data_IF_761658127891
#
_entry.id   IF_761658127891
#
_cell.length_a   1.000
_cell.length_b   1.000
_cell.length_c   1.000
_cell.angle_alpha   90.00
_cell.angle_beta   90.00
_cell.angle_gamma   90.00
#
_symmetry.space_group_name_H-M   'P 1'
#
loop_
_entity.id
_entity.type
_entity.pdbx_description
1 polymer ?
#
# COMPACT_ATOMS: atom_id res chain seq x y z
N UNK A 1 13.86 -12.82 14.78
CA UNK A 1 13.80 -13.41 13.63
C UNK A 1 13.83 -12.22 12.86
N UNK A 2 12.70 -11.19 12.93
CA UNK A 2 12.31 -9.75 11.91
C UNK A 2 13.79 -8.73 12.41
N UNK A 3 14.17 -8.90 13.53
CA UNK A 3 15.78 -7.90 13.61
C UNK A 3 16.67 -8.33 12.27
N UNK A 4 16.99 -9.83 12.30
CA UNK A 4 17.73 -10.37 11.32
C UNK A 4 17.68 -10.22 9.82
N UNK A 5 16.21 -10.10 9.50
CA UNK A 5 15.36 -9.91 7.93
C UNK A 5 15.37 -8.49 7.74
N UNK A 6 15.84 -7.25 8.64
CA UNK A 6 15.81 -5.93 8.74
C UNK A 6 17.38 -5.52 8.53
N UNK A 7 18.08 -6.19 9.38
CA UNK A 7 19.92 -6.44 9.08
C UNK A 7 19.73 -6.76 7.71
N UNK A 8 19.76 -7.85 7.41
CA UNK A 8 19.88 -8.63 5.70
C UNK A 8 19.07 -7.47 4.76
N UNK A 9 18.15 -7.21 5.10
CA UNK A 9 17.41 -5.69 3.86
C UNK A 9 18.28 -4.81 4.29
N UNK A 10 19.02 -4.25 5.04
CA UNK A 10 19.60 -2.92 5.11
C UNK A 10 20.87 -2.95 4.87
N UNK A 11 21.39 -4.57 4.55
CA UNK A 11 22.92 -4.62 3.56
C UNK A 11 22.95 -4.84 2.34
N UNK A 12 21.19 -5.68 2.28
CA UNK A 12 21.16 -5.32 0.73
C UNK A 12 20.76 -4.48 0.02
N UNK A 13 20.35 -3.37 0.74
CA UNK A 13 19.91 -1.79 0.39
C UNK A 13 21.41 -1.11 0.78
N UNK A 14 22.02 -1.49 1.41
CA UNK A 14 23.64 -0.95 1.36
C UNK A 14 24.14 -1.52 -0.29
N UNK A 15 24.53 -2.69 -0.11
CA UNK A 15 25.00 -3.31 -1.60
C UNK A 15 24.31 -2.57 -2.88
N UNK A 16 23.29 -2.82 -2.62
CA UNK A 16 22.42 -1.88 -4.10
C UNK A 16 22.71 -0.46 -4.07
N UNK A 17 22.65 -0.17 -3.25
CA UNK A 17 23.08 1.93 -3.15
C UNK A 17 24.96 1.87 -3.59
N UNK A 18 25.64 0.94 -3.51
CA UNK A 18 26.92 0.32 -3.39
C UNK A 18 27.21 0.48 -5.27
N UNK A 19 26.15 -0.52 -5.76
CA UNK A 19 25.86 -0.71 -7.05
C UNK A 19 25.78 0.45 -7.82
N UNK A 20 24.32 1.15 -7.41
CA UNK A 20 24.00 2.16 -7.66
C UNK A 20 25.57 3.61 -7.91
N UNK A 21 26.18 3.86 -6.99
CA UNK A 21 27.10 5.01 -7.09
C UNK A 21 28.01 4.75 -8.16
N UNK A 22 28.18 3.58 -8.71
CA UNK A 22 28.81 3.54 -10.40
C UNK A 22 28.38 4.25 -11.38
N UNK A 23 26.90 4.38 -11.16
CA UNK A 23 26.32 5.06 -12.10
C UNK A 23 26.39 6.38 -12.44
N UNK A 24 26.88 7.81 -12.86
CA UNK A 24 27.43 8.61 -12.97
C UNK A 24 26.52 9.63 -13.80
N UNK A 25 24.88 9.51 -12.87
CA UNK A 25 23.89 9.94 -13.26
C UNK A 25 23.42 11.42 -12.83
N UNK A 26 23.86 12.49 -13.53
CA UNK A 26 24.15 13.84 -12.62
C UNK A 26 22.59 14.54 -12.71
N UNK A 27 22.36 14.75 -11.43
CA UNK A 27 21.05 15.40 -11.03
C UNK A 27 20.98 16.24 -12.29
N UNK A 28 19.39 16.44 -12.82
CA UNK A 28 18.94 18.22 -13.30
C UNK A 28 19.41 19.11 -11.45
N UNK A 29 20.77 19.99 -12.00
CA UNK A 29 20.58 20.69 -10.60
C UNK A 29 19.30 21.50 -9.71
N UNK A 30 18.26 21.46 -10.67
CA UNK A 30 16.39 22.36 -10.24
C UNK A 30 15.87 21.15 -9.84
N UNK A 31 15.89 20.03 -9.57
CA UNK A 31 14.54 18.92 -8.94
C UNK A 31 14.55 19.15 -7.86
N UNK A 32 13.10 19.82 -7.85
CA UNK A 32 12.71 19.89 -6.19
C UNK A 32 12.20 18.68 -5.27
N UNK A 33 12.43 17.15 -6.11
CA UNK A 33 12.54 16.37 -5.07
C UNK A 33 13.60 16.09 -4.14
N UNK A 34 15.04 16.69 -4.83
CA UNK A 34 16.06 16.51 -3.65
C UNK A 34 16.05 17.57 -2.66
N UNK A 35 15.13 18.24 -2.71
CA UNK A 35 15.42 19.35 -1.05
C UNK A 35 14.06 18.26 -0.45
N UNK A 36 13.36 17.51 -0.77
CA UNK A 36 12.60 16.68 0.63
C UNK A 36 13.88 15.89 1.29
N UNK A 37 13.40 15.75 2.49
CA UNK A 37 14.38 15.30 3.65
C UNK A 37 13.27 14.40 4.27
N UNK A 38 12.88 13.05 3.63
CA UNK A 38 12.50 11.61 3.85
C UNK A 38 12.73 11.50 5.41
N UNK A 39 13.84 11.58 5.68
CA UNK A 39 14.11 11.34 7.19
C UNK A 39 13.80 12.33 8.11
N UNK A 40 13.44 13.25 7.76
CA UNK A 40 12.62 14.34 8.48
C UNK A 40 10.75 13.94 8.58
N UNK A 41 10.41 13.29 7.79
CA UNK A 41 8.89 12.74 7.52
C UNK A 41 8.62 11.92 8.49
N UNK A 42 9.75 10.45 8.14
CA UNK A 42 9.83 9.91 9.03
C UNK A 42 9.90 10.52 10.67
N UNK A 43 10.75 10.44 10.92
CA UNK A 43 10.98 11.35 12.15
C UNK A 43 9.84 11.82 12.86
N UNK A 44 9.22 13.25 11.49
CA UNK A 44 7.64 13.79 12.06
C UNK A 44 6.48 12.87 12.29
N UNK A 45 6.70 11.78 11.67
CA UNK A 45 5.39 10.37 11.50
C UNK A 45 5.71 10.03 13.27
N UNK A 46 7.21 9.04 13.31
CA UNK A 46 7.34 9.09 15.15
C UNK A 46 6.82 9.99 15.98
N UNK A 47 7.51 10.93 15.87
CA UNK A 47 7.01 12.08 17.24
C UNK A 47 5.41 12.31 17.26
N UNK A 48 4.80 12.18 16.25
CA UNK A 48 3.31 12.37 16.37
C UNK A 48 2.87 11.43 16.72
N UNK A 49 3.00 9.86 15.56
CA UNK A 49 2.36 8.86 16.59
C UNK A 49 2.64 8.71 17.83
N UNK A 50 3.86 8.38 18.74
CA UNK A 50 4.11 8.94 20.07
C UNK A 50 3.55 9.74 20.64
N UNK A 51 3.31 11.02 20.11
CA UNK A 51 1.88 12.56 21.16
C UNK A 51 0.97 11.90 20.72
N UNK A 52 0.00 11.08 19.70
CA UNK A 52 -1.26 10.91 19.60
C UNK A 52 -1.10 9.50 20.85
N UNK A 53 -0.30 8.82 20.91
CA UNK A 53 -0.68 7.70 22.02
C UNK A 53 -0.56 8.10 22.95
N UNK A 54 0.52 8.85 24.03
CA UNK A 54 0.34 9.48 25.05
C UNK A 54 -1.04 10.33 25.45
N UNK A 55 -1.44 11.33 24.20
CA UNK A 55 -2.86 12.04 24.15
C UNK A 55 -3.93 10.65 24.61
N UNK A 56 -4.10 9.91 23.59
CA UNK A 56 -5.62 8.77 24.16
C UNK A 56 -5.19 8.21 25.32
N UNK A 57 -3.41 7.78 25.93
CA UNK A 57 -3.53 7.15 26.91
C UNK A 57 -3.84 8.42 28.47
N UNK A 58 -3.56 9.30 28.23
CA UNK A 58 -3.88 10.30 29.19
C UNK A 58 -5.69 10.72 29.35
N UNK A 59 -5.89 10.59 28.11
CA UNK A 59 -7.83 10.66 27.74
C UNK A 59 -8.22 9.46 28.71
N UNK A 60 -8.09 8.32 28.23
CA UNK A 60 -8.42 7.15 28.85
C UNK A 60 -8.26 7.21 30.58
N UNK A 61 -6.85 7.54 30.81
CA UNK A 61 -6.55 7.34 32.44
C UNK A 61 -7.40 8.52 33.19
N UNK A 62 -7.56 10.00 32.76
CA UNK A 62 -8.48 10.81 33.19
C UNK A 62 -10.14 10.52 33.26
N UNK A 63 -10.23 9.54 32.18
CA UNK A 63 -12.28 8.90 32.05
C UNK A 63 -11.67 7.32 32.89
N UNK A 64 -10.86 7.40 33.74
CA UNK A 64 -10.84 5.22 34.49
C UNK A 64 -10.97 4.51 33.95
N UNK A 65 -10.83 4.47 32.56
CA UNK A 65 -10.91 3.93 31.41
C UNK A 65 -9.40 2.59 31.85
N UNK A 66 -9.52 1.57 31.18
CA UNK A 66 -8.06 0.92 31.37
C UNK A 66 -7.56 1.06 29.79
N UNK A 67 -6.90 1.77 29.28
CA UNK A 67 -6.17 1.88 28.24
C UNK A 67 -6.10 0.56 27.91
N UNK A 68 -6.80 0.32 26.91
CA UNK A 68 -5.58 -1.24 26.27
C UNK A 68 -5.32 -0.51 24.44
N UNK A 69 -4.01 -0.61 23.90
CA UNK A 69 -3.83 0.23 22.66
C UNK A 69 -3.71 -1.02 21.79
N UNK A 70 -4.48 -2.29 22.19
CA UNK A 70 -4.46 -3.38 21.27
C UNK A 70 -6.24 -3.09 20.99
N UNK A 71 -6.68 -2.53 21.25
CA UNK A 71 -8.24 -1.90 21.17
C UNK A 71 -8.47 -1.97 19.65
N UNK A 72 -9.49 -2.43 19.14
CA UNK A 72 -9.69 -2.56 17.55
C UNK A 72 -10.10 -1.01 17.03
N UNK A 73 -10.92 -0.17 17.91
CA UNK A 73 -11.46 1.16 17.87
C UNK A 73 -10.66 1.75 17.92
N UNK A 74 -9.55 1.69 19.08
CA UNK A 74 -9.02 3.05 19.48
C UNK A 74 -7.59 2.63 18.30
N UNK A 75 -7.07 1.31 18.01
CA UNK A 75 -6.26 1.48 16.75
C UNK A 75 -6.61 2.18 15.61
N UNK A 76 -7.81 1.57 15.19
CA UNK A 76 -8.27 2.61 13.78
C UNK A 76 -8.63 3.74 13.97
N UNK A 77 -9.01 4.26 15.02
CA UNK A 77 -8.75 6.18 15.17
C UNK A 77 -7.71 6.58 15.28
N UNK A 78 -6.79 5.67 15.75
CA UNK A 78 -5.23 6.02 15.76
C UNK A 78 -4.69 5.93 14.47
N UNK A 79 -4.54 4.96 13.48
CA UNK A 79 -4.59 4.41 11.75
C UNK A 79 -5.16 5.68 11.06
N UNK A 80 -6.25 5.93 11.63
CA UNK A 80 -7.04 6.74 10.32
C UNK A 80 -6.06 8.67 10.73
N UNK A 81 -6.32 8.98 12.42
CA UNK A 81 -5.51 10.20 12.40
C UNK A 81 -3.94 10.52 12.36
N UNK A 82 -3.16 9.45 12.77
CA UNK A 82 -1.73 9.54 11.76
C UNK A 82 -1.58 9.46 10.18
N UNK A 83 -2.56 8.60 9.22
CA UNK A 83 -2.40 8.86 7.88
C UNK A 83 -2.97 10.09 7.92
N UNK A 84 -3.78 10.71 8.00
CA UNK A 84 -4.42 12.68 8.12
C UNK A 84 -3.44 13.22 8.02
N UNK A 85 -2.11 13.32 9.31
CA UNK A 85 -1.54 13.93 9.68
C UNK A 85 0.17 13.88 9.08
N UNK A 86 0.21 12.45 8.52
CA UNK A 86 1.32 12.20 7.80
C UNK A 86 1.06 12.86 6.22
N UNK A 87 -0.03 13.26 5.57
CA UNK A 87 -0.08 13.52 4.02
C UNK A 87 -0.26 14.90 4.74
N UNK A 88 -0.47 15.57 5.20
CA UNK A 88 -0.51 16.71 5.59
C UNK A 88 0.81 17.20 5.57
N UNK A 89 1.85 16.81 6.46
CA UNK A 89 2.65 16.91 6.99
C UNK A 89 3.93 16.48 5.25
N UNK A 90 3.03 15.85 4.48
CA UNK A 90 4.16 15.38 3.45
C UNK A 90 3.60 16.22 2.61
N UNK A 91 2.57 16.92 2.66
CA UNK A 91 1.72 18.05 1.73
C UNK A 91 2.79 19.32 2.05
N UNK A 92 2.75 19.91 3.28
CA UNK A 92 3.24 20.89 3.69
C UNK A 92 4.72 20.97 2.99
N UNK A 93 5.84 19.57 2.91
CA UNK A 93 7.12 19.70 2.82
C UNK A 93 7.26 19.50 1.25
N UNK A 94 6.13 19.02 0.32
CA UNK A 94 6.01 19.06 -0.90
C UNK A 94 5.74 20.86 -1.25
N UNK A 95 5.39 21.50 -0.49
CA UNK A 95 4.68 23.20 -0.97
C UNK A 95 6.48 23.88 -0.81
N UNK A 96 7.10 23.24 0.36
CA UNK A 96 8.31 24.18 0.59
C UNK A 96 9.74 23.61 -0.12
N UNK A 97 9.19 22.60 -0.79
CA UNK A 97 10.15 21.91 -1.75
C UNK A 97 9.91 22.94 -2.95
N UNK A 98 8.89 23.08 -3.90
CA UNK A 98 8.43 23.80 -4.61
C UNK A 98 7.72 23.11 -5.69
N UNK A 99 7.16 22.24 -5.15
CA UNK A 99 6.54 20.54 -5.91
C UNK A 99 5.10 21.07 -5.94
N UNK A 100 4.91 21.11 -8.00
CA UNK A 100 3.89 21.83 -8.03
C UNK A 100 3.02 20.52 -8.27
N UNK A 101 1.93 20.41 -7.16
CA UNK A 101 1.12 19.42 -6.77
C UNK A 101 0.23 19.16 -7.60
N UNK A 102 -0.23 19.90 -8.99
CA UNK A 102 -1.36 19.95 -9.64
C UNK A 102 -0.22 18.70 -11.05
N UNK A 103 1.33 18.99 -11.42
CA UNK A 103 1.95 17.74 -12.11
C UNK A 103 1.58 16.07 -10.94
N UNK A 104 2.22 16.77 -9.77
CA UNK A 104 2.04 15.50 -8.42
C UNK A 104 0.94 14.52 -9.14
N UNK A 105 -0.72 15.16 -9.06
CA UNK A 105 -1.73 14.80 -8.73
C UNK A 105 -1.79 13.71 -10.41
N UNK A 106 -1.29 14.95 -11.09
CA UNK A 106 -1.92 14.14 -12.82
C UNK A 106 -3.32 14.48 -13.17
N UNK A 107 -3.49 14.47 -14.40
CA UNK A 107 -5.07 14.93 -14.77
C UNK A 107 -4.98 12.88 -15.37
N UNK A 108 -6.44 12.74 -15.16
CA UNK A 108 -7.03 11.58 -15.71
C UNK A 108 -7.44 11.72 -17.05
N UNK A 109 -6.87 10.50 -17.88
CA UNK A 109 -6.69 10.93 -19.34
C UNK A 109 -8.28 11.08 -20.14
N UNK A 110 -8.05 11.37 -20.84
CA UNK A 110 -9.12 11.92 -21.19
C UNK A 110 -10.23 10.77 -22.17
N UNK A 111 -11.53 10.67 -21.77
CA UNK A 111 -11.93 8.64 -22.19
C UNK A 111 -11.72 7.89 -21.03
N UNK A 112 -11.21 7.58 -20.25
CA UNK A 112 -10.23 6.93 -19.74
C UNK A 112 -11.06 5.87 -19.30
N UNK A 113 -10.65 4.41 -19.70
CA UNK A 113 -12.07 3.64 -19.26
C UNK A 113 -11.52 2.72 -18.06
N UNK A 114 -13.03 3.23 -17.27
CA UNK A 114 -12.70 2.52 -15.97
C UNK A 114 -13.40 1.18 -15.96
N UNK A 115 -14.16 0.58 -16.75
CA UNK A 115 -14.22 -0.93 -16.65
C UNK A 115 -13.10 -2.00 -16.15
N UNK A 116 -11.78 -1.77 -17.41
CA UNK A 116 -10.75 -2.36 -17.12
C UNK A 116 -10.61 -2.03 -15.81
N UNK A 117 -10.32 -1.08 -15.34
CA UNK A 117 -9.73 -0.72 -13.94
C UNK A 117 -10.21 -1.52 -12.72
N UNK A 118 -11.56 -1.21 -12.74
CA UNK A 118 -12.44 -2.33 -12.13
C UNK A 118 -12.38 -3.90 -12.47
N UNK A 119 -12.08 -4.49 -13.41
CA UNK A 119 -11.51 -5.64 -13.82
C UNK A 119 -10.60 -6.11 -13.71
N UNK A 120 -9.50 -4.92 -13.24
CA UNK A 120 -7.92 -5.22 -12.61
C UNK A 120 -8.44 -5.66 -11.31
N UNK A 121 -8.89 -4.46 -11.04
CA UNK A 121 -9.17 -4.32 -9.06
C UNK A 121 -9.54 -5.99 -8.74
N UNK A 122 -11.05 -6.02 -9.31
CA UNK A 122 -11.43 -7.57 -9.03
C UNK A 122 -10.53 -8.81 -9.29
N UNK A 123 -9.85 -8.79 -10.02
CA UNK A 123 -8.66 -10.21 -10.42
C UNK A 123 -6.82 -9.60 -9.42
N UNK A 124 -7.19 -8.62 -8.84
CA UNK A 124 -6.11 -8.38 -8.38
C UNK A 124 -6.49 -8.73 -6.68
N UNK A 125 -7.89 -9.11 -6.75
CA UNK A 125 -8.35 -9.42 -5.23
C UNK A 125 -7.96 -10.80 -5.26
N UNK A 126 -8.77 -11.50 -6.38
CA UNK A 126 -8.69 -12.60 -6.37
C UNK A 126 -7.86 -13.81 -6.79
N UNK A 127 -6.58 -12.46 -7.57
CA UNK A 127 -5.43 -13.31 -7.43
C UNK A 127 -4.53 -13.54 -6.10
N UNK A 128 -4.77 -12.30 -5.47
CA UNK A 128 -3.88 -11.56 -4.06
C UNK A 128 -4.80 -13.37 -3.07
N UNK A 129 -5.92 -13.68 -3.14
CA UNK A 129 -6.60 -14.54 -2.56
C UNK A 129 -6.33 -15.86 -3.00
N UNK A 130 -6.02 -16.24 -4.10
CA UNK A 130 -5.44 -17.09 -4.65
C UNK A 130 -4.22 -17.77 -4.24
N UNK A 131 -3.13 -16.82 -4.59
CA UNK A 131 -1.82 -16.92 -4.30
C UNK A 131 -1.52 -17.29 -2.88
N UNK A 132 -1.92 -16.35 -1.83
CA UNK A 132 -1.79 -17.02 -0.49
C UNK A 132 -2.05 -18.25 -0.22
N UNK A 133 -3.28 -18.92 -0.46
CA UNK A 133 -3.47 -19.83 -0.51
C UNK A 133 -2.93 -20.74 -1.40
N UNK A 134 -2.30 -21.00 -2.29
CA UNK A 134 -1.29 -21.52 -2.98
C UNK A 134 0.12 -21.75 -2.24
N UNK A 135 0.62 -20.57 -2.32
CA UNK A 135 2.14 -20.56 -1.26
C UNK A 135 1.95 -21.53 -0.31
N UNK A 136 0.81 -20.76 0.74
CA UNK A 136 0.89 -21.49 2.22
C UNK A 136 0.43 -22.76 2.02
N UNK A 137 -0.48 -23.78 0.96
CA UNK A 137 -0.86 -25.18 0.97
C UNK A 137 0.61 -26.00 1.38
N UNK A 138 1.47 -25.67 0.66
CA UNK A 138 2.52 -26.69 1.42
C UNK A 138 3.16 -26.54 2.21
N UNK A 139 3.47 -25.12 2.95
CA UNK A 139 3.59 -24.79 4.23
C UNK A 139 2.98 -25.34 5.34
N UNK A 140 1.76 -25.26 5.04
CA UNK A 140 0.84 -26.00 5.97
C UNK A 140 0.72 -27.46 6.28
N UNK A 141 1.56 -28.50 5.68
CA UNK A 141 2.48 -29.44 6.00
C UNK A 141 3.82 -29.50 6.95
N UNK A 142 4.46 -28.44 6.60
CA UNK A 142 6.11 -28.24 6.56
C UNK A 142 6.23 -27.80 8.25
N UNK A 143 5.27 -26.22 8.15
CA UNK A 143 5.29 -25.78 9.42
C UNK A 143 3.90 -24.95 9.77
N UNK A 144 3.15 -25.82 10.05
CA UNK A 144 2.02 -26.12 10.12
C UNK A 144 1.22 -25.14 11.24
N UNK A 145 2.09 -25.02 12.50
CA UNK A 145 1.95 -24.01 13.68
C UNK A 145 1.90 -22.40 13.03
N UNK A 146 3.05 -22.45 12.08
CA UNK A 146 3.12 -21.00 11.61
C UNK A 146 1.76 -20.37 10.72
N UNK A 147 1.65 -21.41 9.78
CA UNK A 147 0.46 -21.17 8.98
C UNK A 147 -1.19 -21.30 10.05
N UNK A 148 -0.79 -22.08 10.60
CA UNK A 148 -2.28 -21.87 11.44
C UNK A 148 -2.34 -19.99 12.35
N UNK A 149 -0.87 -19.53 12.72
CA UNK A 149 -1.26 -18.84 13.35
C UNK A 149 -1.57 -17.30 12.19
N UNK A 150 -0.68 -17.57 11.17
CA UNK A 150 -1.34 -16.44 10.58
C UNK A 150 -2.54 -16.44 9.82
N UNK A 151 -3.51 -17.57 9.74
CA UNK A 151 -5.14 -17.58 9.54
C UNK A 151 -5.54 -17.24 10.77
N UNK A 152 -5.32 -17.47 12.00
CA UNK A 152 -5.68 -17.17 13.07
C UNK A 152 -5.94 -15.55 13.02
N UNK A 153 -4.43 -14.80 12.53
CA UNK A 153 -4.10 -13.69 12.75
C UNK A 153 -4.76 -12.75 12.08
N UNK A 154 -5.30 -13.24 10.73
CA UNK A 154 -6.17 -12.98 9.66
C UNK A 154 -7.56 -12.79 9.73
N UNK A 155 -8.13 -14.00 10.55
CA UNK A 155 -9.40 -14.00 10.98
C UNK A 155 -10.01 -12.97 11.87
N UNK A 156 -9.13 -13.01 12.99
CA UNK A 156 -9.40 -12.19 14.74
C UNK A 156 -9.18 -10.78 13.89
N UNK A 157 -8.34 -10.05 12.47
CA UNK A 157 -8.34 -9.09 11.99
C UNK A 157 -9.58 -8.51 11.24
N UNK A 158 -10.50 -9.77 10.93
CA UNK A 158 -11.82 -9.36 9.89
C UNK A 158 -12.77 -8.94 11.04
N UNK A 159 -12.88 -7.48 9.97
CA UNK A 159 -14.10 -6.39 10.71
C UNK A 159 -15.24 -7.12 11.31
N UNK A 160 -15.82 -8.30 10.87
CA UNK A 160 -16.89 -8.85 11.56
C UNK A 160 -16.66 -9.40 12.71
N UNK A 161 -15.34 -9.78 13.52
CA UNK A 161 -14.96 -10.60 14.36
C UNK A 161 -14.39 -9.46 15.27
N UNK A 162 -13.62 -8.36 14.82
CA UNK A 162 -13.03 -7.55 15.61
C UNK A 162 -13.89 -6.27 16.14
N UNK A 163 -15.04 -5.74 15.38
CA UNK A 163 -16.30 -4.95 16.23
C UNK A 163 -16.55 -5.43 17.15
N UNK A 164 -17.35 -6.14 17.13
CA UNK A 164 -18.42 -7.09 18.69
C UNK A 164 -17.14 -6.97 19.65
N UNK A 165 -16.01 -6.61 19.72
CA UNK A 165 -15.29 -6.61 20.90
C UNK A 165 -14.53 -5.11 21.00
N UNK A 166 -15.12 -4.21 20.17
CA UNK A 166 -15.06 -2.84 20.62
C UNK A 166 -16.27 -2.01 21.53
N UNK A 167 -16.05 -1.01 22.36
CA UNK A 167 -17.32 -0.38 23.29
C UNK A 167 -17.86 -0.23 22.14
N UNK A 168 -17.64 0.32 21.04
CA UNK A 168 -18.45 0.88 19.87
C UNK A 168 -18.07 0.52 18.35
N UNK A 169 -19.57 -0.15 18.05
CA UNK A 169 -19.38 -1.22 16.92
C UNK A 169 -19.73 -0.40 15.68
N UNK A 170 -20.19 0.10 15.65
CA UNK A 170 -20.77 1.22 14.76
C UNK A 170 -20.20 2.06 14.35
N UNK A 171 -19.29 2.43 15.38
CA UNK A 171 -17.93 3.76 15.20
C UNK A 171 -17.04 3.06 14.29
N UNK A 172 -16.70 1.57 15.09
CA UNK A 172 -15.69 0.89 14.65
C UNK A 172 -15.50 0.56 13.18
N UNK A 173 -17.14 0.29 12.61
CA UNK A 173 -17.24 0.23 11.42
C UNK A 173 -17.02 1.20 10.04
N UNK A 174 -17.35 2.24 10.82
CA UNK A 174 -17.71 3.60 10.20
C UNK A 174 -15.77 3.89 9.81
N UNK A 175 -14.77 4.22 10.75
CA UNK A 175 -13.68 4.60 10.78
C UNK A 175 -13.17 3.87 10.25
N UNK A 176 -13.31 2.47 10.08
CA UNK A 176 -12.15 1.51 9.65
C UNK A 176 -12.38 1.15 8.49
N UNK A 177 -14.18 1.77 7.37
CA UNK A 177 -13.82 1.75 6.09
C UNK A 177 -13.41 2.95 5.69
N UNK A 178 -13.87 4.11 6.58
CA UNK A 178 -13.28 5.32 5.59
C UNK A 178 -11.35 5.59 5.93
N UNK A 179 -10.77 4.64 7.33
CA UNK A 179 -9.94 4.72 6.72
C UNK A 179 -8.90 3.67 5.91
N UNK A 180 -9.65 2.49 6.04
CA UNK A 180 -9.24 1.53 5.00
C UNK A 180 -9.85 1.89 3.18
N UNK A 181 -10.83 1.94 3.07
CA UNK A 181 -11.27 2.90 2.07
C UNK A 181 -10.68 3.96 1.27
N UNK A 182 -10.63 5.23 1.94
CA UNK A 182 -9.86 6.15 1.87
C UNK A 182 -8.91 6.97 2.35
N UNK A 183 -8.53 7.35 3.40
CA UNK A 183 -7.27 7.19 3.90
C UNK A 183 -5.99 6.81 3.83
N UNK A 184 -6.22 5.41 3.56
CA UNK A 184 -5.16 4.54 3.92
C UNK A 184 -4.51 4.63 2.24
N UNK A 185 -5.58 4.71 1.02
CA UNK A 185 -5.27 4.49 -0.54
C UNK A 185 -4.21 5.77 -0.94
N UNK A 186 -4.36 7.32 -0.02
CA UNK A 186 -4.21 7.91 -0.10
C UNK A 186 -3.26 8.76 0.49
N UNK A 187 -3.18 7.89 1.73
CA UNK A 187 -1.09 8.12 2.16
C UNK A 187 -0.43 7.17 1.58
N UNK A 188 -0.68 5.73 0.67
CA UNK A 188 0.53 5.35 0.67
C UNK A 188 0.54 5.36 -1.58
N UNK A 189 0.04 6.13 -1.95
CA UNK A 189 -0.57 6.57 -2.95
C UNK A 189 0.13 7.85 -3.02
N UNK A 190 0.19 8.93 -2.13
CA UNK A 190 0.89 9.98 -2.12
C UNK A 190 2.49 9.75 -1.38
N UNK A 191 2.29 9.10 -0.48
CA UNK A 191 3.49 9.18 0.02
C UNK A 191 4.48 8.25 -0.89
N UNK A 192 4.27 6.85 -1.14
CA UNK A 192 5.44 6.07 -1.65
C UNK A 192 5.34 5.96 -2.82
N UNK A 193 4.10 6.62 -3.87
CA UNK A 193 4.39 6.64 -5.49
C UNK A 193 4.76 7.91 -6.10
N UNK A 194 4.22 9.02 -5.15
CA UNK A 194 4.31 10.54 -5.63
C UNK A 194 4.79 10.83 -5.21
N UNK A 195 5.69 10.76 -3.63
CA UNK A 195 6.98 11.60 -3.02
C UNK A 195 7.97 10.62 -3.12
N UNK A 196 8.38 9.42 -1.98
CA UNK A 196 9.34 8.82 -2.07
C UNK A 196 10.06 8.37 -3.23
N UNK A 197 9.44 7.45 -4.29
CA UNK A 197 9.71 7.43 -5.72
C UNK A 197 10.20 7.97 -6.29
N UNK A 198 9.23 9.73 -6.71
CA UNK A 198 10.02 10.33 -7.41
C UNK A 198 11.46 11.19 -7.05
N UNK A 199 11.39 10.74 -5.71
CA UNK A 199 12.58 11.25 -4.70
C UNK A 199 13.72 10.57 -4.74
N UNK A 200 13.42 9.20 -5.05
CA UNK A 200 14.77 8.35 -5.38
C UNK A 200 15.02 7.67 -6.70
N UNK A 201 13.80 7.98 -7.40
CA UNK A 201 14.16 8.22 -8.60
C UNK A 201 15.07 9.10 -9.68
N UNK A 202 14.68 9.99 -9.08
CA UNK A 202 15.31 11.45 -9.23
C UNK A 202 16.87 11.21 -9.04
N UNK A 203 17.02 10.01 -7.81
CA UNK A 203 18.58 10.02 -7.68
C UNK A 203 19.46 8.61 -8.21
N UNK A 204 18.68 7.71 -8.47
CA UNK A 204 19.15 6.30 -9.14
C UNK A 204 18.40 5.76 -10.33
N UNK A 205 17.62 7.17 -11.16
CA UNK A 205 16.97 6.21 -11.90
C UNK A 205 15.91 5.56 -11.56
N UNK A 206 14.72 5.41 -12.36
CA UNK A 206 13.24 4.67 -12.05
C UNK A 206 13.34 3.40 -11.81
N UNK A 207 13.87 2.18 -12.24
CA UNK A 207 14.24 0.73 -12.38
C UNK A 207 14.62 0.54 -10.76
N UNK A 208 16.05 1.53 -10.47
CA UNK A 208 16.58 1.36 -9.25
C UNK A 208 15.48 1.59 -8.17
N UNK A 209 15.10 2.73 -8.31
CA UNK A 209 14.19 3.68 -7.10
C UNK A 209 12.91 2.87 -6.93
N UNK A 210 12.29 2.38 -7.74
CA UNK A 210 11.25 0.49 -7.22
C UNK A 210 11.74 0.08 -6.11
N UNK A 211 13.00 -0.65 -6.27
CA UNK A 211 13.37 -1.30 -5.33
C UNK A 211 13.18 -1.24 -3.56
N UNK A 212 14.06 0.21 -3.51
CA UNK A 212 13.64 0.44 -1.98
C UNK A 212 12.00 1.05 -1.42
N UNK A 213 11.22 1.26 -2.17
CA UNK A 213 10.26 1.80 -2.42
C UNK A 213 9.48 0.42 -2.11
N UNK A 214 9.66 -0.51 -2.53
CA UNK A 214 8.97 -1.75 -2.73
C UNK A 214 9.90 -2.11 -1.07
N UNK A 215 10.96 -1.83 -0.81
CA UNK A 215 11.59 -2.66 0.53
C UNK A 215 10.37 -1.72 1.34
N UNK A 216 10.02 -0.91 1.31
CA UNK A 216 9.30 0.03 2.28
C UNK A 216 7.78 -0.51 2.27
N UNK A 217 7.15 -0.66 1.46
CA UNK A 217 5.93 -0.76 1.18
C UNK A 217 5.83 -2.39 2.00
N UNK A 218 6.98 -3.76 1.91
CA UNK A 218 7.01 -4.20 2.62
C UNK A 218 7.05 -3.97 4.03
N UNK A 219 7.78 -3.71 4.47
CA UNK A 219 8.14 -3.41 5.71
C UNK A 219 6.85 -2.68 6.57
N UNK A 220 6.32 -1.87 5.95
CA UNK A 220 5.14 -1.29 6.61
C UNK A 220 3.37 -2.39 6.78
N UNK A 221 3.66 -3.59 6.17
CA UNK A 221 2.82 -4.70 5.73
C UNK A 221 3.20 -5.87 6.73
N UNK A 222 4.22 -6.25 6.92
CA UNK A 222 4.44 -7.05 7.97
C UNK A 222 3.89 -7.46 8.75
N UNK A 223 3.35 -8.67 9.39
CA UNK A 223 3.66 -10.09 8.82
C UNK A 223 2.23 -10.30 7.20
N UNK A 224 2.41 -9.77 6.35
CA UNK A 224 1.34 -10.18 5.28
C UNK A 224 1.38 -10.83 4.17
N UNK A 225 0.90 -11.42 3.62
CA UNK A 225 1.63 -12.65 2.27
C UNK A 225 2.62 -11.25 1.45
N UNK A 226 3.95 -11.81 1.52
CA UNK A 226 4.84 -11.29 0.60
C UNK A 226 4.74 -11.30 -0.34
N UNK A 227 4.29 -12.63 -0.94
CA UNK A 227 4.31 -12.83 -2.31
C UNK A 227 3.57 -11.87 -3.24
N UNK A 228 2.57 -11.63 -2.34
CA UNK A 228 1.29 -10.92 -2.57
C UNK A 228 1.27 -9.45 -2.61
N UNK A 229 2.29 -8.79 -1.86
CA UNK A 229 2.69 -7.47 -1.79
C UNK A 229 3.41 -7.17 -3.04
N UNK A 230 4.20 -8.02 -3.29
CA UNK A 230 5.22 -8.08 -4.71
C UNK A 230 4.40 -7.65 -5.84
N UNK A 231 3.82 -8.54 -6.20
CA UNK A 231 2.53 -8.03 -6.97
C UNK A 231 1.56 -7.01 -7.31
N UNK A 232 1.21 -6.68 -6.19
CA UNK A 232 0.21 -5.50 -5.57
C UNK A 232 0.90 -4.43 -6.38
N UNK A 233 2.16 -4.33 -5.09
CA UNK A 233 3.35 -3.07 -5.75
C UNK A 233 3.32 -2.91 -7.22
N UNK A 234 3.96 -3.79 -7.98
CA UNK A 234 4.00 -3.63 -9.37
C UNK A 234 2.57 -3.00 -10.09
N UNK A 235 1.78 -3.86 -9.42
CA UNK A 235 0.20 -3.19 -10.68
C UNK A 235 0.14 -1.76 -9.95
N UNK A 236 0.61 -1.35 -8.71
CA UNK A 236 0.62 0.42 -8.65
C UNK A 236 1.35 0.85 -9.06
N UNK A 237 2.92 0.82 -9.13
CA UNK A 237 3.58 1.46 -9.85
C UNK A 237 3.47 1.28 -11.59
N UNK A 238 2.80 0.19 -12.13
CA UNK A 238 3.13 0.22 -13.74
C UNK A 238 1.55 1.09 -13.77
N UNK A 239 0.68 1.07 -13.09
CA UNK A 239 -0.52 2.16 -13.29
C UNK A 239 -0.75 3.34 -12.96
N UNK A 240 0.12 3.47 -12.04
CA UNK A 240 0.62 5.19 -12.17
C UNK A 240 1.64 5.47 -12.99
N UNK A 241 2.29 4.75 -13.47
CA UNK A 241 3.29 5.36 -14.77
C UNK A 241 2.21 5.03 -16.04
N UNK A 242 1.57 4.37 -16.25
CA UNK A 242 0.90 4.34 -17.56
C UNK A 242 -0.37 5.24 -17.58
N UNK A 243 -0.97 6.00 -16.70
CA UNK A 243 -1.73 6.86 -16.24
C UNK A 243 -1.34 8.05 -15.86
N UNK A 244 -0.11 8.72 -15.55
CA UNK A 244 0.13 9.43 -15.02
C UNK A 244 -0.42 10.18 -14.12
N UNK A 245 -1.42 9.62 -13.49
CA UNK A 245 -2.62 9.69 -12.83
C UNK A 245 -2.48 9.51 -11.11
N UNK A 246 -2.31 10.20 -10.12
CA UNK A 246 -2.15 9.64 -8.65
C UNK A 246 -3.71 9.64 -8.33
N UNK A 247 -4.60 9.89 -9.08
CA UNK A 247 -5.95 9.90 -8.44
C UNK A 247 -6.43 8.65 -9.39
N UNK A 248 -6.35 8.01 -10.52
CA UNK A 248 -6.36 6.41 -11.22
C UNK A 248 -5.86 5.74 -10.05
N UNK A 249 -4.82 6.04 -9.48
CA UNK A 249 -3.92 4.84 -8.31
C UNK A 249 -5.25 4.66 -7.53
N UNK A 250 -5.57 6.16 -6.61
CA UNK A 250 -6.18 6.11 -5.39
C UNK A 250 -7.54 5.58 -5.67
N UNK A 251 -8.18 5.65 -7.11
CA UNK A 251 -9.65 4.71 -7.23
C UNK A 251 -9.71 3.51 -7.29
N UNK A 252 -7.83 3.01 -7.66
CA UNK A 252 -8.05 1.42 -8.21
C UNK A 252 -7.96 1.00 -6.96
N UNK A 253 -7.06 1.89 -6.03
CA UNK A 253 -7.05 1.02 -4.68
C UNK A 253 -7.94 1.01 -3.62
N UNK A 254 -8.71 2.18 -3.55
CA UNK A 254 -10.26 2.34 -2.90
C UNK A 254 -11.50 0.65 -3.53
N UNK A 255 -11.18 0.72 -4.90
CA UNK A 255 -11.98 -0.68 -5.30
C UNK A 255 -11.65 -1.50 -5.31
N UNK A 256 -9.93 -1.69 -4.78
CA UNK A 256 -9.64 -3.28 -4.37
C UNK A 256 -9.97 -3.08 -3.03
N UNK A 257 -9.52 -2.53 -1.72
CA UNK A 257 -9.81 -2.27 -0.67
C UNK A 257 -11.47 -2.62 -0.63
N UNK A 258 -12.52 -2.48 -1.28
CA UNK A 258 -13.99 -2.13 -1.03
C UNK A 258 -13.97 -3.79 -1.59
N UNK A 259 -13.61 -3.99 -2.50
CA UNK A 259 -13.61 -5.54 -2.59
C UNK A 259 -13.00 -6.58 -1.91
N UNK A 260 -12.08 -6.46 -1.04
CA UNK A 260 -11.48 -7.01 -0.07
C UNK A 260 -12.31 -6.81 1.16
N UNK A 261 -13.26 -5.77 1.70
CA UNK A 261 -13.51 -6.10 2.88
C UNK A 261 -14.95 -6.82 2.59
N UNK A 262 -15.60 -6.27 0.95
CA UNK A 262 -16.42 -7.26 0.48
C UNK A 262 -16.55 -9.12 0.43
N UNK A 263 -15.34 -9.29 0.53
CA UNK A 263 -14.42 -10.66 0.51
C UNK A 263 -14.76 -10.75 1.55
N UNK A 264 -13.92 -10.38 2.88
CA UNK A 264 -14.22 -10.86 4.20
C UNK A 264 -15.35 -11.08 4.96
N UNK A 265 -16.07 -9.87 4.85
CA UNK A 265 -17.61 -9.96 5.10
C UNK A 265 -18.08 -11.27 4.32
N UNK A 266 -17.84 -11.77 3.30
CA UNK A 266 -19.12 -12.68 2.30
C UNK A 266 -18.12 -13.70 2.81
N UNK A 267 -16.84 -13.88 3.31
CA UNK A 267 -16.17 -15.35 3.78
C UNK A 267 -16.67 -15.64 5.30
N UNK A 268 -16.69 -14.96 6.22
CA UNK A 268 -16.63 -14.67 7.34
C UNK A 268 -18.32 -15.11 8.00
N UNK A 269 -19.27 -15.04 7.04
CA UNK A 269 -20.94 -15.25 6.91
C UNK A 269 -21.07 -16.65 6.25
N UNK A 270 -20.35 -16.91 5.52
CA UNK A 270 -20.86 -18.04 4.85
C UNK A 270 -19.75 -19.39 5.40
N UNK A 271 -18.81 -19.02 5.82
CA UNK A 271 -17.36 -20.07 6.36
C UNK A 271 -17.34 -20.24 7.77
N UNK A 272 -17.62 -18.98 8.57
CA UNK A 272 -17.39 -19.04 10.00
C UNK A 272 -18.25 -20.08 11.16
N UNK A 273 -18.91 -20.49 10.64
CA UNK A 273 -20.30 -21.74 10.91
C UNK A 273 -19.12 -22.97 10.66
N UNK A 274 -18.24 -23.35 10.22
CA UNK A 274 -17.25 -25.18 9.50
C UNK A 274 -17.45 -25.28 10.86
N UNK A 275 -17.30 -26.66 11.01
CA UNK A 275 -16.96 -27.44 11.79
C UNK A 275 -15.46 -27.88 11.45
N UNK A 276 -14.61 -28.00 12.33
CA UNK A 276 -13.47 -28.07 11.64
C UNK A 276 -12.09 -27.25 12.30
N UNK A 277 -10.77 -27.07 12.09
CA UNK A 277 -10.06 -27.00 12.54
C UNK A 277 -9.52 -25.75 11.48
N UNK A 278 -9.12 -24.39 11.82
CA UNK A 278 -8.93 -23.54 10.90
C UNK A 278 -7.48 -23.88 9.57
N UNK A 279 -6.72 -24.76 9.89
CA UNK A 279 -5.81 -25.43 8.79
C UNK A 279 -6.20 -26.25 7.95
N UNK A 280 -7.43 -27.34 8.44
CA UNK A 280 -7.86 -28.30 7.76
C UNK A 280 -9.57 -27.76 6.84
N UNK A 281 -10.00 -26.62 7.19
CA UNK A 281 -10.44 -26.13 6.53
C UNK A 281 -9.89 -25.41 5.13
N UNK A 282 -8.97 -24.93 5.54
CA UNK A 282 -7.52 -23.65 4.79
C UNK A 282 -7.57 -24.75 3.64
N UNK A 283 -6.93 -26.16 4.27
CA UNK A 283 -6.20 -27.19 3.36
C UNK A 283 -7.19 -27.66 2.28
N UNK A 284 -8.75 -27.86 2.78
CA UNK A 284 -9.98 -28.23 1.68
C UNK A 284 -10.23 -27.48 0.76
N UNK A 285 -10.29 -26.17 0.67
CA UNK A 285 -10.05 -25.30 0.11
C UNK A 285 -9.31 -24.61 -0.84
N UNK A 286 -8.11 -25.97 -1.13
CA UNK A 286 -7.04 -25.44 -2.18
C UNK A 286 -7.72 -25.69 -3.80
N UNK A 287 -8.43 -26.50 -4.11
CA UNK A 287 -9.26 -26.93 -5.57
C UNK A 287 -9.39 -25.62 -6.00
N UNK A 288 -10.40 -24.84 -4.83
CA UNK A 288 -11.01 -23.05 -5.05
C UNK A 288 -9.53 -22.43 -5.46
N UNK A 289 -8.87 -21.93 -4.67
CA UNK A 289 -7.57 -21.46 -4.48
C UNK A 289 -6.80 -21.80 -5.96
N UNK A 290 -6.83 -22.77 -6.70
CA UNK A 290 -6.11 -23.25 -7.90
C UNK A 290 -7.24 -22.54 -8.85
N UNK A 291 -8.50 -23.23 -8.60
CA UNK A 291 -9.27 -22.18 -10.07
C UNK A 291 -9.37 -20.85 -9.86
N UNK A 292 -9.55 -20.07 -8.77
CA UNK A 292 -9.29 -18.37 -8.52
C UNK A 292 -8.24 -17.98 -9.09
N UNK A 293 -7.18 -19.02 -9.13
CA UNK A 293 -5.68 -18.72 -9.64
C UNK A 293 -5.63 -18.78 -11.25
N UNK A 294 -6.38 -19.83 -11.74
CA UNK A 294 -5.99 -19.90 -13.26
C UNK A 294 -6.93 -18.83 -13.73
N UNK A 295 -8.50 -18.35 -13.35
CA UNK A 295 -9.09 -17.52 -13.75
C UNK A 295 -8.56 -15.78 -13.74
N UNK A 296 -7.94 -15.73 -12.60
CA UNK A 296 -7.03 -14.12 -12.47
C UNK A 296 -5.76 -13.73 -12.93
N UNK A 297 -4.65 -15.02 -12.76
CA UNK A 297 -3.51 -14.97 -13.26
C UNK A 297 -3.02 -14.17 -14.62
N UNK A 298 -3.92 -14.93 -15.50
CA UNK A 298 -3.81 -14.15 -16.82
C UNK A 298 -4.20 -12.94 -17.23
N UNK A 299 -5.10 -12.52 -16.33
CA UNK A 299 -5.23 -10.59 -16.15
C UNK A 299 -4.13 -9.89 -15.82
N UNK A 300 -3.78 -10.88 -14.06
CA UNK A 300 -2.99 -9.77 -13.42
C UNK A 300 -1.40 -9.76 -13.97
N UNK A 301 -0.54 -10.85 -14.25
CA UNK A 301 0.23 -11.29 -15.41
C UNK A 301 0.04 -10.52 -16.72
N UNK A 302 -0.65 -10.58 -17.17
CA UNK A 302 -0.84 -10.07 -18.85
C UNK A 302 -0.84 -8.58 -18.76
N UNK A 303 -1.70 -8.06 -17.25
CA UNK A 303 -1.57 -5.99 -17.70
C UNK A 303 0.09 -6.34 -17.11
N UNK A 304 0.96 -6.91 -15.98
CA UNK A 304 2.26 -6.31 -15.94
C UNK A 304 2.91 -6.36 -17.10
N UNK A 305 3.05 -7.68 -17.85
CA UNK A 305 3.83 -7.83 -18.99
C UNK A 305 3.80 -6.85 -20.26
N UNK A 306 2.23 -6.97 -20.29
CA UNK A 306 1.94 -6.09 -21.34
C UNK A 306 2.68 -4.48 -21.38
N UNK A 307 2.39 -3.83 -20.21
CA UNK A 307 2.63 -2.45 -19.79
C UNK A 307 4.19 -2.33 -18.85
N UNK A 308 4.79 -3.25 -18.90
CA UNK A 308 6.24 -3.28 -18.23
C UNK A 308 7.32 -2.30 -18.82
N UNK A 309 7.05 -1.84 -20.30
CA UNK A 309 7.77 -1.32 -20.97
C UNK A 309 7.58 -0.13 -20.59
N UNK A 310 6.55 0.47 -19.81
CA UNK A 310 6.20 2.19 -19.13
C UNK A 310 7.22 2.77 -18.18
N UNK A 311 7.80 1.35 -17.13
CA UNK A 311 8.03 1.68 -16.10
C UNK A 311 9.80 2.38 -16.50
N UNK A 312 10.29 2.32 -17.87
CA UNK A 312 11.28 2.76 -18.33
C UNK A 312 10.78 4.52 -18.76
N UNK A 313 10.22 4.37 -19.13
CA UNK A 313 9.55 6.10 -19.51
C UNK A 313 9.65 6.95 -18.34
N UNK A 314 9.51 8.33 -18.74
CA UNK A 314 9.83 9.65 -17.58
C UNK A 314 8.75 9.15 -16.49
N UNK A 315 9.00 9.67 -15.03
CA UNK A 315 8.25 9.34 -14.03
C UNK A 315 6.93 10.50 -14.14
N UNK A 316 5.91 10.30 -13.76
CA UNK A 316 4.64 11.01 -13.98
C UNK A 316 5.30 12.44 -13.97
N UNK A 317 5.29 12.62 -12.54
CA UNK A 317 5.19 14.58 -12.08
C UNK A 317 6.37 14.98 -13.74
N UNK A 318 7.37 14.48 -13.85
CA UNK A 318 8.30 14.96 -14.82
C UNK A 318 7.85 14.87 -16.18
N UNK A 319 6.71 13.94 -16.60
CA UNK A 319 6.11 14.02 -17.91
C UNK A 319 4.94 15.23 -17.73
N UNK A 320 4.38 15.25 -16.78
CA UNK A 320 2.94 15.96 -16.44
C UNK A 320 3.47 17.55 -16.71
N UNK A 321 4.46 18.03 -15.45
CA UNK A 321 4.79 18.98 -15.62
C UNK A 321 5.66 19.65 -16.94
N UNK A 322 6.29 18.81 -17.97
CA UNK A 322 6.78 19.64 -19.22
C UNK A 322 5.61 19.46 -20.25
N UNK A 323 4.53 18.63 -19.68
CA UNK A 323 3.04 18.73 -21.04
C UNK A 323 2.64 20.61 -20.33
N UNK A 324 2.48 20.72 -19.16
CA UNK A 324 1.80 21.94 -18.98
C UNK A 324 2.69 23.17 -19.19
N UNK A 325 3.93 23.05 -19.40
CA UNK A 325 5.17 24.34 -20.22
C UNK A 325 4.53 23.98 -21.17
N UNK A 326 4.42 23.53 -22.11
CA UNK A 326 3.94 23.05 -23.75
C UNK A 326 2.92 23.85 -23.61
N UNK A 327 1.81 23.28 -23.03
CA UNK A 327 0.44 24.15 -23.06
C UNK A 327 0.80 25.75 -22.70
N UNK A 328 1.51 25.69 -22.15
CA UNK A 328 1.27 27.82 -21.69
C UNK A 328 1.74 28.33 -22.80
N UNK A 329 3.02 28.01 -23.36
CA UNK A 329 3.84 28.22 -24.88
C UNK A 329 2.81 28.61 -25.80
N UNK A 330 2.22 27.76 -26.29
CA UNK A 330 1.15 27.20 -27.10
C UNK A 330 0.13 28.27 -26.65
N UNK A 331 0.31 28.89 -25.74
CA UNK A 331 -1.49 29.82 -25.16
C UNK A 331 -1.11 31.20 -25.28
N UNK A 332 0.79 31.44 -25.04
CA UNK A 332 1.16 32.97 -25.42
C UNK A 332 1.59 33.14 -26.75
N UNK A 333 1.63 32.18 -27.47
CA UNK A 333 1.63 32.30 -29.57
C UNK A 333 0.19 32.37 -29.74
#
# INVERSE_FOLDING_TARGET
MTLILLFFLIDLAKQSIKIMTLTNIRFPEDNPFARIKVREIFGWVWLCGLGIYFQIAMIAYTQGITFDGKEPLVKAILDAYLGILIVALVWRQCRLAGIEIKSLVGKVPDRYQWLPLVGLAIASVVFSISLFRIFYYPLSFIVSSFVEQLLRDGRNSSILIAAPKTFFPALYYLIYAIYYCAIFPICLAFILMAVILHRWAAKWGNIPAIIPVFLLYIITFIPSNLVTLIILFLIYEILYAKTRSLFVLIIFMVLRNIILIGWDLSYTIFFDNQTGSTLEIFRSQIQLGVLFFALSAPWVIGFIYKNWSVLKGPFPYFANASEAEKIKADSET
#
